data_IF_008104647029
#
_entry.id   IF_008104647029
#
_cell.length_a   1.000
_cell.length_b   1.000
_cell.length_c   1.000
_cell.angle_alpha   90.00
_cell.angle_beta   90.00
_cell.angle_gamma   90.00
#
_symmetry.space_group_name_H-M   'P 1'
#
loop_
_entity.id
_entity.type
_entity.pdbx_description
1 polymer ?
#
# COMPACT_ATOMS: atom_id res chain seq x y z
N UNK A 1 23.73 0.98 -16.47
CA UNK A 1 24.10 -0.62 -16.76
C UNK A 1 23.92 -1.32 -15.48
N UNK A 2 23.09 -0.61 -14.93
CA UNK A 2 23.30 -1.87 -13.33
C UNK A 2 21.65 -2.45 -13.42
N UNK A 3 20.80 -2.16 -13.59
CA UNK A 3 19.30 -2.60 -13.70
C UNK A 3 18.94 -3.60 -14.95
N UNK A 4 19.70 -3.71 -16.02
CA UNK A 4 19.98 -5.26 -16.94
C UNK A 4 20.68 -6.08 -16.26
N UNK A 5 21.96 -5.75 -15.62
CA UNK A 5 22.60 -6.95 -14.96
C UNK A 5 21.85 -7.71 -13.95
N UNK A 6 20.74 -7.21 -13.40
CA UNK A 6 20.13 -7.72 -12.48
C UNK A 6 18.42 -8.24 -12.67
N UNK A 7 18.36 -7.50 -14.36
CA UNK A 7 17.10 -8.75 -15.17
C UNK A 7 18.01 -9.66 -15.44
N UNK A 8 19.21 -9.79 -15.75
CA UNK A 8 19.95 -11.14 -16.38
C UNK A 8 20.14 -12.00 -15.59
N UNK A 9 20.98 -11.82 -14.48
CA UNK A 9 21.58 -12.81 -13.68
C UNK A 9 20.19 -12.68 -12.14
N UNK A 10 19.61 -12.20 -12.28
CA UNK A 10 18.79 -12.11 -10.93
C UNK A 10 17.29 -12.64 -11.43
N UNK A 11 16.19 -13.14 -10.48
CA UNK A 11 14.53 -13.74 -11.34
C UNK A 11 14.04 -12.38 -11.41
N UNK A 12 13.65 -12.20 -12.66
CA UNK A 12 12.70 -11.21 -13.03
C UNK A 12 11.05 -12.25 -13.10
N UNK A 13 10.13 -11.10 -13.22
CA UNK A 13 8.65 -11.29 -13.63
C UNK A 13 8.67 -10.62 -15.07
N UNK A 14 7.66 -11.22 -15.69
CA UNK A 14 7.39 -10.50 -16.85
C UNK A 14 6.62 -8.99 -16.86
N UNK A 15 5.58 -9.36 -15.90
CA UNK A 15 5.10 -8.26 -14.89
C UNK A 15 4.54 -8.41 -13.96
N UNK A 16 4.15 -7.47 -12.98
CA UNK A 16 3.67 -7.70 -11.70
C UNK A 16 2.04 -6.80 -11.61
N UNK A 17 1.10 -7.93 -11.48
CA UNK A 17 -0.31 -7.42 -11.34
C UNK A 17 -0.23 -6.46 -10.34
N UNK A 18 -0.82 -4.69 -10.46
CA UNK A 18 -1.21 -4.25 -8.94
C UNK A 18 -2.29 -4.47 -8.86
N UNK A 19 -2.54 -4.19 -7.70
CA UNK A 19 -4.06 -4.22 -7.00
C UNK A 19 -4.84 -3.24 -6.88
N UNK A 20 -5.85 -3.21 -7.41
CA UNK A 20 -7.02 -2.39 -7.57
C UNK A 20 -7.50 -1.58 -6.13
N UNK A 21 -7.66 -0.14 -6.46
CA UNK A 21 -7.38 0.61 -6.92
C UNK A 21 -5.40 0.49 -7.45
N UNK A 22 -4.92 1.22 -8.82
CA UNK A 22 -3.90 1.21 -8.81
C UNK A 22 -3.51 2.91 -8.46
N UNK A 23 -2.94 2.95 -6.97
CA UNK A 23 -2.84 4.12 -6.32
C UNK A 23 -1.27 3.39 -5.42
N UNK A 24 -0.68 4.63 -5.71
CA UNK A 24 0.84 4.49 -5.12
C UNK A 24 0.94 3.70 -3.34
N UNK A 25 -0.13 4.09 -2.83
CA UNK A 25 -0.26 3.51 -0.82
C UNK A 25 -0.95 2.50 -0.94
N UNK A 26 -1.93 2.23 -1.21
CA UNK A 26 -2.44 1.04 -1.49
C UNK A 26 -1.57 -0.09 -2.21
N UNK A 27 -1.12 0.12 -3.24
CA UNK A 27 -0.25 -0.95 -4.23
C UNK A 27 1.08 -1.23 -2.77
N UNK A 28 1.35 -0.58 -2.39
CA UNK A 28 2.83 -0.26 -1.54
C UNK A 28 2.15 -1.32 -0.29
N UNK A 29 1.39 -0.58 0.55
CA UNK A 29 0.91 -1.62 1.78
C UNK A 29 0.27 -2.75 1.88
N UNK A 30 -0.22 -2.99 0.00
CA UNK A 30 -0.75 -4.55 0.00
C UNK A 30 0.45 -5.24 -0.29
N UNK A 31 1.85 -4.64 -1.02
CA UNK A 31 3.00 -5.25 -0.83
C UNK A 31 3.49 -5.76 0.34
N UNK A 32 3.19 -4.55 1.57
CA UNK A 32 4.20 -4.91 3.03
C UNK A 32 3.39 -5.76 3.99
N UNK A 33 1.50 -5.87 3.82
CA UNK A 33 1.27 -6.79 4.09
C UNK A 33 0.84 -8.23 3.71
N UNK A 34 0.29 -8.22 2.24
CA UNK A 34 0.06 -9.81 1.54
C UNK A 34 -1.45 -9.19 1.87
N UNK A 35 -1.72 -7.88 2.67
CA UNK A 35 -3.88 -8.01 2.29
C UNK A 35 -4.02 -7.37 1.28
N UNK A 36 -5.29 -7.49 0.86
CA UNK A 36 -5.93 -6.19 0.09
C UNK A 36 -6.30 -5.55 0.38
N UNK A 37 -6.58 -4.17 -0.35
CA UNK A 37 -7.59 -2.97 0.74
C UNK A 37 -8.36 -2.92 0.80
N UNK A 38 -9.45 -3.55 0.61
CA UNK A 38 -10.37 -3.83 1.64
C UNK A 38 -10.15 -4.39 2.82
N UNK A 39 -9.48 -5.06 3.39
CA UNK A 39 -8.51 -5.92 4.50
C UNK A 39 -7.61 -5.07 5.36
N UNK A 40 -7.24 -4.45 4.44
CA UNK A 40 -6.22 -3.63 5.32
C UNK A 40 -7.05 -1.82 5.60
N UNK A 41 -8.21 -1.78 4.84
CA UNK A 41 -8.40 0.05 5.37
C UNK A 41 -8.04 1.13 4.22
N UNK A 42 -7.11 0.94 3.58
CA UNK A 42 -6.64 1.55 2.70
C UNK A 42 -7.03 1.58 1.25
N UNK A 43 -8.33 1.74 0.44
CA UNK A 43 -8.93 1.97 -0.61
C UNK A 43 -8.16 3.06 -1.49
N UNK A 44 -7.81 4.22 -1.30
CA UNK A 44 -7.51 5.51 -1.53
C UNK A 44 -6.35 6.28 -1.20
N UNK A 45 -5.81 7.64 -1.95
CA UNK A 45 -4.90 8.19 -1.12
C UNK A 45 -6.09 9.57 -0.58
N UNK A 46 -6.87 9.51 -0.34
CA UNK A 46 -7.73 10.14 0.23
C UNK A 46 -9.03 9.42 0.13
N UNK A 47 -9.45 9.27 1.10
CA UNK A 47 -10.95 8.64 1.87
C UNK A 47 -11.62 9.21 3.25
N UNK A 48 -12.68 9.16 3.00
CA UNK A 48 -13.39 9.67 4.15
C UNK A 48 -14.57 8.37 4.76
N UNK A 49 -14.09 8.46 6.01
CA UNK A 49 -14.85 7.93 6.94
C UNK A 49 -15.91 8.21 7.83
N UNK A 50 -17.38 7.94 7.40
CA UNK A 50 -18.68 8.56 7.95
C UNK A 50 -18.68 8.39 9.60
N UNK A 51 -18.18 7.10 10.18
CA UNK A 51 -18.56 6.54 11.17
C UNK A 51 -17.35 7.36 12.42
N UNK A 52 -15.88 7.81 11.72
CA UNK A 52 -14.98 8.82 12.63
C UNK A 52 -15.10 10.44 12.19
N UNK A 53 -15.72 10.40 11.29
CA UNK A 53 -16.18 11.86 10.62
C UNK A 53 -14.88 12.40 10.42
N UNK A 54 -14.06 11.50 9.82
CA UNK A 54 -11.91 12.18 9.82
C UNK A 54 -12.59 11.99 7.98
N UNK A 55 -11.28 12.46 7.13
CA UNK A 55 -10.64 12.45 5.95
C UNK A 55 -9.28 12.03 6.25
N UNK A 56 -8.80 10.86 5.51
CA UNK A 56 -7.53 10.57 5.67
C UNK A 56 -7.30 11.03 4.00
N UNK A 57 -6.00 12.35 4.16
CA UNK A 57 -5.19 12.43 2.72
C UNK A 57 -4.31 12.43 3.23
N UNK A 58 -3.49 12.08 2.04
CA UNK A 58 -1.52 12.07 2.43
C UNK A 58 -1.01 13.26 2.44
N UNK A 59 -1.76 14.21 2.40
CA UNK A 59 -1.15 15.86 2.80
C UNK A 59 -1.42 16.05 4.06
N UNK A 60 -2.72 15.38 4.82
CA UNK A 60 -2.78 15.70 6.13
C UNK A 60 -1.80 14.75 7.09
N UNK A 61 -1.73 15.29 8.38
CA UNK A 61 -1.45 14.68 9.76
C UNK A 61 -2.21 13.31 9.85
N UNK A 62 -3.53 13.17 9.41
CA UNK A 62 -4.03 12.49 9.97
C UNK A 62 -3.43 10.76 9.26
N UNK A 63 -2.96 10.85 8.66
CA UNK A 63 -1.87 9.76 7.71
C UNK A 63 -0.85 9.16 8.74
N UNK A 64 -0.62 9.73 9.93
CA UNK A 64 0.38 9.22 10.78
C UNK A 64 -0.74 8.69 12.34
N UNK A 65 -1.69 8.37 12.17
CA UNK A 65 -2.87 7.86 12.98
C UNK A 65 -3.00 6.46 12.93
N UNK A 66 -2.68 5.55 13.54
CA UNK A 66 -2.66 4.07 13.69
C UNK A 66 -4.28 3.41 12.92
N UNK A 67 -5.73 4.70 13.45
CA UNK A 67 -6.75 4.12 13.13
C UNK A 67 -6.63 3.63 12.26
N UNK A 68 -5.97 4.38 11.02
CA UNK A 68 -6.07 3.95 9.42
C UNK A 68 -5.45 2.79 8.68
N UNK A 69 -4.70 2.48 9.73
CA UNK A 69 -3.88 0.95 9.05
C UNK A 69 -4.11 -0.19 9.89
N UNK A 70 -5.00 -0.49 9.06
CA UNK A 70 -5.27 -2.24 9.40
C UNK A 70 -4.38 -3.40 9.11
N UNK A 71 -4.11 -4.67 10.13
CA UNK A 71 -3.47 -5.70 9.41
C UNK A 71 -2.08 -5.70 10.02
N UNK A 72 -1.31 -6.57 9.90
CA UNK A 72 -0.12 -6.66 10.03
C UNK A 72 0.84 -6.39 9.09
N UNK A 73 2.00 -5.50 9.37
CA UNK A 73 3.01 -5.37 8.24
C UNK A 73 4.14 -6.40 8.24
N UNK A 74 4.94 -6.81 7.35
CA UNK A 74 6.08 -7.67 7.51
C UNK A 74 7.06 -7.09 8.31
N UNK A 75 7.46 -5.62 8.84
CA UNK A 75 8.01 -5.57 9.48
C UNK A 75 7.93 -5.50 10.91
N UNK A 76 7.11 -5.77 11.29
CA UNK A 76 6.56 -6.24 12.81
C UNK A 76 6.98 -7.21 13.55
N UNK A 77 7.45 -8.30 12.60
CA UNK A 77 8.00 -9.34 12.76
C UNK A 77 9.79 -9.59 13.10
#
# INVERSE_FOLDING_TARGET
MTFVLLGECGTSAPYMRPVYPSKTFPNLYTLATGLYPESHGIVGNTMHDPVFNATFSLRTREKLNHRWWGGQPVSTL
#
